data_IF_031938499354
#
_entry.id   IF_031938499354
#
_cell.length_a   1.000
_cell.length_b   1.000
_cell.length_c   1.000
_cell.angle_alpha   90.00
_cell.angle_beta   90.00
_cell.angle_gamma   90.00
#
_symmetry.space_group_name_H-M   'P 1'
#
loop_
_entity.id
_entity.type
_entity.pdbx_description
1 polymer ?
#
# COMPACT_ATOMS: atom_id res chain seq x y z
N UNK A 1 -5.25 13.54 -24.45
CA UNK A 1 -4.51 12.95 -23.66
C UNK A 1 -3.44 12.24 -23.81
N UNK A 2 -3.52 11.51 -24.72
CA UNK A 2 -2.37 10.40 -25.33
C UNK A 2 -1.16 11.10 -26.19
N UNK A 3 -1.17 11.75 -26.74
CA UNK A 3 -0.29 12.93 -27.20
C UNK A 3 0.42 13.71 -26.22
N UNK A 4 -0.63 14.02 -25.21
CA UNK A 4 0.28 14.87 -24.18
C UNK A 4 0.87 14.33 -23.47
N UNK A 5 0.65 12.82 -23.21
CA UNK A 5 1.56 12.09 -22.37
C UNK A 5 2.79 11.76 -23.44
N UNK A 6 2.86 11.34 -24.12
CA UNK A 6 3.58 11.39 -25.23
C UNK A 6 5.01 12.10 -25.22
N UNK A 7 4.66 13.59 -25.80
CA UNK A 7 5.60 14.84 -25.65
C UNK A 7 5.91 15.21 -24.12
N UNK A 8 5.38 15.15 -22.93
CA UNK A 8 5.69 14.27 -21.51
C UNK A 8 6.54 14.12 -21.51
N UNK A 9 6.88 12.84 -22.32
CA UNK A 9 8.15 11.87 -22.46
C UNK A 9 9.83 12.98 -22.55
N UNK A 10 9.34 13.62 -22.79
CA UNK A 10 10.90 14.86 -23.58
C UNK A 10 10.25 16.06 -22.78
N UNK A 11 9.45 16.70 -22.59
CA UNK A 11 9.03 18.42 -22.29
C UNK A 11 8.49 18.31 -20.61
N UNK A 12 9.21 18.88 -20.32
CA UNK A 12 8.58 19.61 -18.90
C UNK A 12 7.61 20.21 -18.58
N UNK A 13 7.72 21.21 -19.90
CA UNK A 13 6.18 21.85 -19.79
C UNK A 13 4.77 20.86 -20.56
N UNK A 14 5.05 20.09 -21.38
CA UNK A 14 3.77 19.69 -21.21
C UNK A 14 3.36 18.61 -20.12
N UNK A 15 4.80 18.11 -19.56
CA UNK A 15 4.20 17.24 -18.30
C UNK A 15 3.65 17.99 -17.33
N UNK A 16 3.92 19.18 -16.96
CA UNK A 16 3.33 20.14 -16.04
C UNK A 16 1.84 20.82 -16.55
N UNK A 17 1.92 20.89 -17.66
CA UNK A 17 0.00 20.61 -18.56
C UNK A 17 -0.34 19.30 -17.93
N UNK A 18 0.03 18.23 -17.84
CA UNK A 18 -0.74 17.30 -17.93
C UNK A 18 -0.51 16.63 -16.53
N UNK A 19 -0.07 17.83 -15.69
CA UNK A 19 0.13 17.06 -14.05
C UNK A 19 -1.17 17.90 -14.19
N UNK A 20 -1.59 19.56 -14.06
CA UNK A 20 -3.10 19.93 -14.25
C UNK A 20 -4.40 19.50 -15.38
N UNK A 21 -3.75 19.13 -16.37
CA UNK A 21 -5.30 18.41 -16.63
C UNK A 21 -6.24 17.74 -16.19
N UNK A 22 -7.68 17.76 -16.58
CA UNK A 22 -8.70 16.49 -16.29
C UNK A 22 -7.76 15.36 -16.55
N UNK A 23 -7.74 14.50 -15.98
CA UNK A 23 -7.16 13.01 -16.63
C UNK A 23 -8.25 11.92 -16.55
N UNK A 24 -8.68 11.07 -17.64
CA UNK A 24 -9.24 9.86 -17.89
C UNK A 24 -8.74 8.88 -17.42
N UNK A 25 -9.14 7.93 -16.40
CA UNK A 25 -8.18 6.84 -16.05
C UNK A 25 -7.93 5.76 -17.57
N UNK A 26 -9.09 5.65 -18.48
CA UNK A 26 -8.85 5.04 -19.40
C UNK A 26 -7.73 5.28 -20.36
N UNK A 27 -7.92 6.57 -20.72
CA UNK A 27 -7.29 7.19 -21.69
C UNK A 27 -5.33 7.32 -21.14
N UNK A 28 -5.14 7.29 -19.91
CA UNK A 28 -4.03 7.36 -18.75
C UNK A 28 -3.23 5.80 -18.91
N UNK A 29 -4.22 5.14 -18.92
CA UNK A 29 -3.64 3.46 -18.72
C UNK A 29 -3.48 3.38 -20.50
N UNK A 30 -3.87 3.86 -21.35
CA UNK A 30 -3.84 3.57 -23.22
C UNK A 30 -2.73 4.12 -23.07
N UNK A 31 -2.21 5.45 -22.72
CA UNK A 31 -1.22 5.93 -23.26
C UNK A 31 -0.13 5.85 -23.03
N UNK A 32 0.12 5.03 -21.80
CA UNK A 32 1.40 4.77 -21.08
C UNK A 32 1.70 3.27 -21.20
N UNK A 33 0.42 2.34 -21.29
CA UNK A 33 0.70 0.95 -22.41
C UNK A 33 1.69 0.36 -23.22
N UNK A 34 1.42 1.82 -23.95
CA UNK A 34 2.12 1.82 -25.35
C UNK A 34 3.52 2.56 -25.06
N UNK A 35 3.90 2.80 -24.13
CA UNK A 35 5.53 3.44 -24.07
C UNK A 35 6.16 2.33 -23.98
N UNK A 36 7.48 2.50 -24.40
CA UNK A 36 8.65 1.46 -23.77
C UNK A 36 8.95 1.80 -22.37
N UNK A 37 10.02 0.53 -22.00
CA UNK A 37 10.46 0.92 -21.00
C UNK A 37 10.99 1.98 -20.56
N UNK A 38 11.68 2.26 -21.10
CA UNK A 38 11.81 3.70 -21.24
C UNK A 38 11.54 5.16 -21.45
N UNK A 39 10.90 4.95 -21.69
CA UNK A 39 9.84 6.05 -22.25
C UNK A 39 9.19 6.43 -20.57
N UNK A 40 8.88 5.48 -20.33
CA UNK A 40 7.78 4.88 -18.79
C UNK A 40 8.95 5.51 -17.75
N UNK A 41 9.94 4.82 -17.76
CA UNK A 41 10.88 5.62 -17.14
C UNK A 41 10.83 6.86 -16.68
N UNK A 42 11.30 7.14 -18.27
CA UNK A 42 11.28 8.84 -18.17
C UNK A 42 10.53 9.79 -18.05
N UNK A 43 9.41 9.10 -18.21
CA UNK A 43 8.41 9.93 -18.05
C UNK A 43 7.88 10.06 -16.44
N UNK A 44 8.02 8.55 -15.47
CA UNK A 44 7.63 8.95 -13.94
C UNK A 44 8.77 9.57 -13.63
N UNK A 45 10.16 9.66 -13.72
CA UNK A 45 10.96 10.58 -13.41
C UNK A 45 10.90 11.68 -13.46
N UNK A 46 10.14 12.45 -14.53
CA UNK A 46 10.07 13.85 -14.39
C UNK A 46 8.88 14.16 -13.68
N UNK A 47 7.81 13.04 -13.83
CA UNK A 47 6.97 13.64 -12.59
C UNK A 47 7.10 13.37 -11.31
N UNK A 48 8.26 12.83 -10.63
CA UNK A 48 8.89 12.79 -9.23
C UNK A 48 9.50 14.53 -9.15
N UNK A 49 10.39 14.90 -10.16
CA UNK A 49 10.67 16.43 -10.14
C UNK A 49 9.88 17.69 -9.79
N UNK A 50 10.51 18.36 -8.91
CA UNK A 50 10.00 19.60 -8.83
C UNK A 50 9.83 20.52 -9.61
N UNK A 51 9.06 21.08 -10.76
CA UNK A 51 7.46 21.63 -9.26
C UNK A 51 6.78 20.60 -9.89
N UNK A 52 6.77 19.37 -10.64
CA UNK A 52 5.46 18.71 -10.98
C UNK A 52 4.96 17.54 -9.48
N UNK A 53 6.17 17.11 -9.28
CA UNK A 53 6.00 16.33 -7.62
C UNK A 53 7.40 16.39 -7.23
N UNK A 54 7.27 15.45 -5.86
CA UNK A 54 8.40 15.64 -5.09
C UNK A 54 9.78 14.16 -5.29
N UNK A 55 10.74 15.14 -5.64
CA UNK A 55 11.83 13.96 -5.78
C UNK A 55 12.48 13.08 -4.57
N UNK A 56 11.79 13.72 -3.24
CA UNK A 56 11.89 12.44 -2.04
C UNK A 56 11.47 11.06 -2.31
N UNK A 57 12.25 10.04 -1.97
CA UNK A 57 11.71 8.81 -1.57
C UNK A 57 11.70 8.83 -0.26
N UNK A 58 10.61 8.36 0.39
CA UNK A 58 10.68 7.51 1.64
C UNK A 58 10.57 6.11 2.11
N UNK A 59 10.83 5.76 2.70
CA UNK A 59 10.39 4.67 3.62
C UNK A 59 9.78 4.64 4.76
N UNK A 60 8.52 3.75 4.48
CA UNK A 60 7.68 3.47 5.73
C UNK A 60 8.22 2.44 6.23
N UNK A 61 8.14 2.50 8.10
CA UNK A 61 8.70 1.44 8.72
C UNK A 61 7.48 0.42 9.06
N UNK A 62 7.49 -0.65 8.70
CA UNK A 62 6.41 -1.79 9.39
C UNK A 62 7.20 -2.31 10.66
N UNK A 63 6.87 -1.56 12.04
CA UNK A 63 7.59 -1.83 13.24
C UNK A 63 6.80 -3.43 13.77
N UNK A 64 5.89 -4.03 13.24
CA UNK A 64 4.94 -4.95 14.49
C UNK A 64 5.03 -6.50 13.59
N UNK A 65 4.88 -7.74 13.97
CA UNK A 65 4.55 -8.91 13.54
C UNK A 65 4.13 -8.97 15.15
N UNK A 66 2.89 -10.36 14.80
CA UNK A 66 2.35 -10.82 16.06
C UNK A 66 2.78 -11.71 16.78
N UNK A 67 3.76 -11.99 16.66
CA UNK A 67 4.63 -13.05 17.66
C UNK A 67 5.66 -12.33 18.14
N UNK A 68 5.85 -10.83 18.09
CA UNK A 68 6.69 -10.04 18.69
C UNK A 68 5.98 -9.87 20.14
N UNK A 69 7.51 -9.66 21.42
CA UNK A 69 7.30 -8.87 22.21
C UNK A 69 6.24 -7.51 22.81
N UNK A 70 5.82 -7.05 23.54
CA UNK A 70 5.50 -5.70 23.42
C UNK A 70 6.60 -4.20 23.49
N UNK A 71 7.89 -5.01 24.18
CA UNK A 71 9.09 -3.99 24.18
C UNK A 71 9.58 -4.51 23.01
N UNK A 72 9.83 -5.04 21.96
CA UNK A 72 10.49 -5.32 20.68
C UNK A 72 9.33 -3.97 19.58
N UNK A 73 8.32 -4.18 19.87
CA UNK A 73 7.35 -3.06 18.95
C UNK A 73 7.99 -2.14 19.25
N UNK A 74 7.80 -1.64 21.11
CA UNK A 74 7.99 -0.10 21.31
C UNK A 74 9.82 0.14 20.65
N UNK A 75 10.71 -0.61 20.80
CA UNK A 75 12.00 -0.54 20.35
C UNK A 75 12.18 -0.15 18.59
N UNK A 76 11.02 -1.31 17.77
CA UNK A 76 11.09 -0.73 16.51
C UNK A 76 10.40 0.63 16.37
N UNK A 77 9.31 1.12 16.85
CA UNK A 77 8.58 2.16 16.54
C UNK A 77 9.94 3.41 16.95
N UNK A 78 10.31 3.44 18.13
CA UNK A 78 11.06 4.37 18.91
C UNK A 78 12.68 5.04 17.62
N UNK A 79 12.97 3.47 17.38
CA UNK A 79 14.03 3.70 16.02
C UNK A 79 13.84 4.17 14.93
N UNK A 80 12.50 3.67 14.15
CA UNK A 80 11.49 4.53 13.30
C UNK A 80 11.47 6.23 13.62
N UNK A 81 10.91 6.27 14.39
CA UNK A 81 10.89 7.60 15.14
C UNK A 81 12.14 8.80 15.21
N UNK A 82 13.10 7.91 15.85
CA UNK A 82 14.51 8.08 16.04
C UNK A 82 15.42 8.65 14.24
N UNK A 83 15.09 7.73 13.02
CA UNK A 83 15.04 8.17 12.15
C UNK A 83 14.13 9.40 11.09
N UNK A 84 13.38 9.65 11.48
CA UNK A 84 12.21 10.30 11.24
C UNK A 84 11.52 9.70 10.58
N UNK A 85 11.03 7.76 10.20
CA UNK A 85 10.39 7.28 8.95
C UNK A 85 9.35 6.99 9.81
N UNK A 86 8.10 7.22 8.75
CA UNK A 86 6.81 6.90 9.18
C UNK A 86 6.15 5.60 9.60
N UNK A 87 5.41 5.51 10.57
CA UNK A 87 5.24 3.54 11.31
C UNK A 87 3.85 3.62 10.59
N UNK A 88 4.09 2.28 9.64
CA UNK A 88 3.42 1.21 8.98
C UNK A 88 2.87 0.56 10.07
N UNK A 89 1.27 0.38 10.46
CA UNK A 89 0.75 -0.48 11.46
C UNK A 89 -0.19 -1.43 11.16
N UNK A 90 0.33 -2.69 11.56
CA UNK A 90 -0.75 -3.63 11.40
C UNK A 90 -1.22 -4.06 12.21
N UNK A 91 -2.82 -3.58 11.99
CA UNK A 91 -3.84 -3.48 12.78
C UNK A 91 -3.97 -4.69 14.03
N UNK A 92 -4.39 -5.96 13.04
CA UNK A 92 -4.07 -7.05 13.85
C UNK A 92 -2.64 -7.62 14.05
N UNK A 93 -1.54 -7.05 14.21
CA UNK A 93 -0.21 -7.58 14.58
C UNK A 93 -0.55 -6.69 16.14
N UNK A 94 -0.70 -5.50 16.55
CA UNK A 94 -0.77 -5.08 17.42
C UNK A 94 -1.92 -5.25 18.44
N UNK A 95 -3.15 -5.99 17.41
CA UNK A 95 -4.41 -6.62 18.36
C UNK A 95 -3.38 -7.89 19.21
N UNK A 96 -2.64 -8.79 18.38
CA UNK A 96 -2.40 -9.54 19.41
C UNK A 96 -1.45 -9.71 20.18
N UNK A 97 -0.68 -8.74 19.89
CA UNK A 97 0.60 -8.55 20.84
C UNK A 97 0.00 -7.91 21.80
N UNK A 98 -0.94 -6.88 22.26
CA UNK A 98 -1.90 -6.28 23.43
C UNK A 98 -2.69 -7.59 23.87
N UNK A 99 -3.35 -8.66 22.99
CA UNK A 99 -3.81 -9.61 23.96
C UNK A 99 -3.17 -10.41 24.78
N UNK A 100 -1.78 -10.47 24.38
CA UNK A 100 -1.12 -11.03 25.27
C UNK A 100 -0.77 -10.78 26.61
N UNK A 101 -1.05 -9.19 26.44
CA UNK A 101 -0.59 -8.92 27.81
C UNK A 101 -2.31 -8.47 28.76
N UNK A 102 -3.24 -8.60 28.11
CA UNK A 102 -4.90 -8.74 28.52
C UNK A 102 -5.17 -7.07 28.10
N UNK A 103 -4.59 -6.60 27.12
CA UNK A 103 -4.61 -4.97 26.58
C UNK A 103 -5.76 -5.02 25.35
N UNK A 104 -6.34 -3.80 25.54
CA UNK A 104 -6.56 -3.90 23.64
C UNK A 104 -5.77 -3.39 22.76
N UNK A 105 -6.26 -3.55 21.43
CA UNK A 105 -5.24 -3.01 20.54
C UNK A 105 -5.05 -1.72 21.01
N UNK A 106 -6.21 -1.08 20.62
CA UNK A 106 -6.00 0.73 20.07
C UNK A 106 -5.47 1.15 21.94
N UNK A 107 -4.71 0.32 22.94
CA UNK A 107 -3.95 1.28 24.30
C UNK A 107 -2.85 0.51 23.78
N UNK A 108 -2.24 -0.23 23.01
CA UNK A 108 -1.04 -0.47 22.53
C UNK A 108 -0.78 0.70 21.25
N UNK A 109 -1.97 1.15 20.84
CA UNK A 109 -1.81 2.42 19.33
C UNK A 109 -1.61 3.61 20.10
N UNK A 110 -2.49 3.56 21.26
CA UNK A 110 -1.98 5.33 22.18
C UNK A 110 -0.56 5.09 22.67
N UNK A 111 -0.29 4.22 23.32
CA UNK A 111 1.21 3.89 23.66
C UNK A 111 2.52 4.01 22.81
N UNK A 112 2.35 3.80 21.59
CA UNK A 112 3.12 4.38 20.27
C UNK A 112 2.49 5.60 20.44
N UNK A 113 1.39 6.11 19.84
CA UNK A 113 1.28 7.53 19.93
C UNK A 113 1.93 8.10 20.63
N UNK A 114 1.88 7.98 21.76
CA UNK A 114 2.63 9.02 22.56
C UNK A 114 3.98 8.44 22.65
N UNK A 115 5.10 8.26 22.43
CA UNK A 115 6.27 8.04 22.52
C UNK A 115 6.90 8.22 20.94
N UNK A 116 6.18 8.66 20.06
CA UNK A 116 6.27 8.93 18.51
C UNK A 116 6.17 10.37 18.31
N UNK A 117 6.88 10.76 17.47
CA UNK A 117 5.89 11.85 16.72
C UNK A 117 6.45 12.36 15.12
N UNK A 118 6.96 10.87 14.64
CA UNK A 118 6.48 10.31 13.24
C UNK A 118 4.96 10.05 12.92
N UNK A 119 4.89 10.06 12.00
CA UNK A 119 3.28 9.72 10.80
C UNK A 119 2.73 8.66 11.53
N UNK A 120 1.44 7.95 11.48
CA UNK A 120 1.30 6.58 11.72
C UNK A 120 0.22 6.45 10.41
N UNK A 121 0.69 5.31 10.10
CA UNK A 121 -0.40 4.81 8.53
C UNK A 121 -0.99 3.25 9.25
N UNK A 122 -2.54 3.54 9.10
CA UNK A 122 -2.97 2.54 9.58
C UNK A 122 -3.57 0.88 8.52
N UNK A 123 -3.38 0.14 8.72
CA UNK A 123 -3.50 -1.34 7.88
C UNK A 123 -4.36 -2.46 8.78
N UNK A 124 -5.03 -3.13 7.66
CA UNK A 124 -5.60 -4.44 8.31
C UNK A 124 -7.00 -3.62 9.12
N UNK A 125 -7.90 -3.17 8.66
CA UNK A 125 -8.82 -2.60 9.45
C UNK A 125 -10.06 -2.36 8.61
N UNK A 126 -11.08 -2.86 9.48
CA UNK A 126 -11.94 -3.22 8.80
C UNK A 126 -13.15 -2.44 9.54
N UNK A 127 -14.68 -3.13 9.07
CA UNK A 127 -16.03 -2.89 9.38
C UNK A 127 -15.80 -2.60 11.29
N UNK A 128 -15.63 -3.79 12.07
CA UNK A 128 -15.63 -3.20 12.98
C UNK A 128 -14.12 -2.85 14.19
N UNK A 129 -13.23 -2.54 13.00
CA UNK A 129 -11.77 -1.94 13.84
C UNK A 129 -11.16 -2.63 13.27
N UNK A 130 -9.60 -3.14 14.58
CA UNK A 130 -8.81 -3.83 13.63
C UNK A 130 -9.53 -5.14 13.54
N UNK A 131 -8.30 -5.76 12.28
CA UNK A 131 -8.97 -6.99 11.50
C UNK A 131 -8.43 -7.93 12.54
N UNK A 132 -8.90 -9.42 12.53
CA UNK A 132 -8.63 -10.57 13.92
C UNK A 132 -8.46 -11.66 12.87
N UNK A 133 -7.02 -12.09 12.95
CA UNK A 133 -6.51 -13.37 11.87
C UNK A 133 -6.18 -14.26 12.57
N UNK A 134 -6.61 -15.84 12.28
CA UNK A 134 -6.15 -17.12 13.00
C UNK A 134 -4.60 -17.17 12.75
N UNK A 135 -4.01 -17.98 13.89
CA UNK A 135 -2.66 -18.07 14.06
C UNK A 135 -1.35 -18.72 12.42
N UNK A 136 -2.52 -19.13 11.90
CA UNK A 136 -2.32 -19.91 10.97
C UNK A 136 -1.51 -18.87 9.59
N UNK A 137 -2.31 -17.55 9.70
CA UNK A 137 -2.71 -16.41 8.95
C UNK A 137 -1.62 -15.49 9.18
N UNK A 138 -1.71 -15.62 10.47
CA UNK A 138 -0.86 -14.49 11.22
C UNK A 138 1.16 -14.72 11.94
N UNK A 139 1.17 -16.50 11.47
CA UNK A 139 2.38 -16.91 11.05
C UNK A 139 2.91 -17.19 9.90
N UNK A 140 2.44 -17.04 9.16
CA UNK A 140 2.58 -17.49 7.52
C UNK A 140 3.96 -16.64 6.94
N UNK A 141 4.95 -17.71 7.16
CA UNK A 141 6.50 -17.06 6.18
C UNK A 141 6.60 -16.24 5.10
N UNK A 142 5.14 -15.75 4.63
CA UNK A 142 5.35 -15.06 3.12
C UNK A 142 5.70 -16.13 2.51
N UNK A 143 5.21 -17.17 1.77
CA UNK A 143 5.70 -18.10 1.01
C UNK A 143 5.31 -17.78 -0.23
N UNK A 144 4.32 -16.97 -0.45
CA UNK A 144 3.94 -16.35 -1.98
C UNK A 144 5.61 -15.17 -2.77
N UNK A 145 5.83 -14.78 -1.76
CA UNK A 145 6.96 -13.90 -2.34
C UNK A 145 8.15 -15.00 -2.19
N UNK A 146 8.45 -15.52 -1.31
CA UNK A 146 9.99 -16.61 -1.24
C UNK A 146 9.77 -17.47 -2.51
N UNK A 147 8.73 -18.04 -2.99
CA UNK A 147 8.91 -18.86 -4.30
C UNK A 147 8.68 -18.54 -5.37
N UNK A 148 8.48 -16.99 -4.88
CA UNK A 148 8.17 -16.63 -6.99
C UNK A 148 7.33 -16.71 -7.52
N UNK A 149 6.95 -15.74 -8.57
CA UNK A 149 6.43 -16.50 -9.74
C UNK A 149 6.49 -17.51 -10.33
N UNK A 150 5.61 -18.73 -10.65
CA UNK A 150 4.26 -18.77 -10.84
C UNK A 150 3.75 -19.13 -9.49
N UNK A 151 3.63 -17.97 -8.32
CA UNK A 151 2.89 -18.79 -7.39
C UNK A 151 1.25 -18.40 -7.86
N UNK A 152 0.65 -19.62 -8.20
CA UNK A 152 -0.80 -19.95 -8.31
C UNK A 152 -2.25 -19.92 -6.98
N UNK A 153 -1.34 -19.93 -5.54
CA UNK A 153 -2.27 -19.91 -4.63
C UNK A 153 -1.30 -19.49 -3.46
N UNK A 154 -1.58 -17.65 -3.00
CA UNK A 154 -1.57 -17.86 -2.07
C UNK A 154 -3.06 -17.94 -1.46
N UNK A 155 -3.44 -18.60 -0.61
CA UNK A 155 -4.78 -18.99 0.19
C UNK A 155 -5.37 -17.93 -0.39
N UNK A 156 -6.57 -18.05 -1.71
CA UNK A 156 -7.70 -17.51 -1.96
C UNK A 156 -8.22 -17.63 -0.91
N UNK A 157 -9.09 -16.33 -0.25
CA UNK A 157 -10.19 -15.93 1.47
C UNK A 157 -9.79 -16.06 2.55
N UNK A 158 -8.29 -16.09 2.73
CA UNK A 158 -7.93 -15.59 3.70
C UNK A 158 -8.20 -14.48 5.09
N UNK A 159 -8.34 -13.68 4.21
CA UNK A 159 -8.99 -12.44 4.59
C UNK A 159 -10.26 -12.70 4.99
N UNK A 160 -11.17 -13.91 4.67
CA UNK A 160 -12.72 -14.52 4.68
C UNK A 160 -12.38 -15.27 6.32
N UNK A 161 -11.63 -15.84 6.76
CA UNK A 161 -11.18 -16.76 7.82
C UNK A 161 -10.89 -15.51 8.99
N UNK A 162 -11.07 -14.22 8.75
CA UNK A 162 -11.27 -13.45 9.67
C UNK A 162 -12.31 -13.32 11.09
N UNK A 163 -11.36 -13.43 12.14
CA UNK A 163 -11.96 -14.06 13.32
C UNK A 163 -13.12 -12.87 14.21
N UNK A 164 -14.57 -12.85 13.16
CA UNK A 164 -15.19 -11.39 13.09
C UNK A 164 -15.79 -11.24 14.56
N UNK A 165 -16.35 -11.75 15.59
CA UNK A 165 -16.44 -12.23 17.12
C UNK A 165 -15.48 -11.60 17.62
N UNK A 166 -14.09 -12.09 17.38
CA UNK A 166 -12.78 -11.09 17.87
C UNK A 166 -13.01 -9.47 17.65
N UNK A 167 -13.27 -8.98 16.39
CA UNK A 167 -13.22 -7.83 16.07
C UNK A 167 -14.37 -6.75 16.46
N UNK A 168 -15.87 -7.84 16.49
CA UNK A 168 -16.68 -7.11 16.88
C UNK A 168 -16.45 -6.74 18.72
N UNK A 169 -15.91 -7.68 19.06
CA UNK A 169 -15.96 -7.50 21.28
C UNK A 169 -14.86 -5.82 21.17
N UNK A 170 -14.28 -5.40 20.22
CA UNK A 170 -13.26 -4.64 20.27
C UNK A 170 -13.69 -2.66 19.44
N UNK A 171 -15.24 -3.17 18.47
CA UNK A 171 -15.97 -2.45 17.62
C UNK A 171 -15.47 -0.74 18.33
N UNK A 172 -16.18 -0.62 19.78
CA UNK A 172 -15.94 0.52 20.28
C UNK A 172 -14.79 1.47 20.25
N UNK A 173 -13.76 0.88 19.69
CA UNK A 173 -12.28 1.40 19.55
C UNK A 173 -12.10 2.24 18.38
N UNK A 174 -12.94 1.62 17.79
CA UNK A 174 -12.81 1.71 15.78
C UNK A 174 -12.62 3.04 15.65
N UNK A 175 -13.32 4.38 16.33
CA UNK A 175 -13.12 5.76 16.03
C UNK A 175 -11.64 5.76 16.32
N UNK A 176 -11.07 5.24 17.38
CA UNK A 176 -10.25 6.05 18.22
C UNK A 176 -9.00 5.48 17.58
N UNK A 177 -8.74 4.46 16.62
CA UNK A 177 -7.59 3.85 15.85
C UNK A 177 -7.34 4.60 15.00
N UNK A 178 -8.41 5.21 14.17
CA UNK A 178 -9.10 6.44 13.07
C UNK A 178 -8.08 7.87 13.27
N UNK A 179 -8.49 8.30 14.60
CA UNK A 179 -8.02 9.58 15.64
C UNK A 179 -7.14 9.85 15.52
N UNK A 180 -5.94 8.66 15.96
CA UNK A 180 -4.77 8.14 16.66
C UNK A 180 -3.91 8.54 15.06
N UNK A 181 -4.51 7.97 14.07
CA UNK A 181 -3.73 7.30 12.59
C UNK A 181 -3.34 8.73 11.77
N UNK A 182 -2.25 9.03 11.19
CA UNK A 182 -2.29 9.91 10.35
C UNK A 182 -2.96 9.61 8.61
N UNK A 183 -2.75 8.36 8.36
CA UNK A 183 -3.61 7.90 7.04
C UNK A 183 -4.08 6.65 7.56
N UNK A 184 -5.29 6.12 6.83
CA UNK A 184 -5.55 4.72 6.88
C UNK A 184 -5.40 3.99 5.37
N UNK A 185 -5.32 2.97 5.43
CA UNK A 185 -5.31 2.03 4.18
C UNK A 185 -6.25 1.66 3.71
N UNK A 186 -7.39 1.66 2.77
CA UNK A 186 -8.09 0.59 2.43
C UNK A 186 -7.71 -0.05 1.60
N UNK A 187 -7.86 -1.38 1.12
CA UNK A 187 -7.39 -2.33 -0.45
C UNK A 187 -8.92 -2.44 -1.06
N UNK A 188 -8.60 -2.30 -2.45
CA UNK A 188 -9.25 -2.64 -3.28
C UNK A 188 -9.27 -3.50 -4.65
N UNK A 189 -7.81 -4.63 -3.91
CA UNK A 189 -7.98 -5.81 -4.80
C UNK A 189 -8.98 -6.37 -4.96
N UNK A 190 -10.01 -6.36 -3.83
CA UNK A 190 -11.53 -7.16 -4.01
C UNK A 190 -11.97 -6.90 -5.44
N UNK A 191 -11.87 -5.71 -5.90
CA UNK A 191 -12.36 -5.21 -7.08
C UNK A 191 -11.60 -5.44 -8.14
N UNK A 192 -10.39 -5.85 -8.36
CA UNK A 192 -9.42 -5.67 -9.36
C UNK A 192 -9.44 -7.32 -9.65
N UNK A 193 -9.77 -8.41 -8.95
CA UNK A 193 -9.53 -9.68 -9.04
C UNK A 193 -10.64 -10.76 -8.36
N UNK A 194 -11.03 -11.69 -9.21
CA UNK A 194 -12.08 -12.84 -8.02
C UNK A 194 -11.50 -13.14 -6.66
N UNK A 195 -12.01 -12.38 -5.74
CA UNK A 195 -11.72 -13.14 -4.42
C UNK A 195 -10.63 -13.29 -3.63
N UNK A 196 -10.61 -12.84 -2.41
CA UNK A 196 -9.59 -13.36 -1.01
C UNK A 196 -8.84 -12.67 -0.56
N UNK A 197 -8.18 -11.70 -1.06
CA UNK A 197 -7.27 -11.25 -0.44
C UNK A 197 -7.97 -9.33 0.13
N UNK A 198 -8.68 -9.17 0.10
CA UNK A 198 -9.07 -8.22 0.30
C UNK A 198 -10.59 -7.86 1.24
N UNK A 199 -10.51 -7.35 2.26
CA UNK A 199 -12.25 -7.22 2.41
C UNK A 199 -13.18 -6.51 1.77
N UNK A 200 -14.47 -6.88 1.87
CA UNK A 200 -15.69 -6.60 0.67
C UNK A 200 -15.45 -4.73 0.43
N UNK A 201 -16.10 -4.41 -0.86
CA UNK A 201 -15.48 -2.68 -0.94
C UNK A 201 -16.73 -1.93 0.18
N UNK A 202 -17.49 -2.56 0.69
CA UNK A 202 -17.81 -1.98 1.80
C UNK A 202 -17.48 -1.59 2.77
N UNK A 203 -16.63 -2.34 3.24
CA UNK A 203 -15.71 -2.30 4.06
C UNK A 203 -14.55 -1.02 3.89
N UNK A 204 -14.60 -0.63 3.06
CA UNK A 204 -13.11 0.03 2.06
C UNK A 204 -13.94 1.50 1.98
N UNK A 205 -15.36 1.28 1.48
CA UNK A 205 -16.19 2.71 1.61
C UNK A 205 -16.34 3.16 3.09
N UNK A 206 -16.96 2.26 3.93
CA UNK A 206 -17.22 3.11 5.41
C UNK A 206 -15.53 3.46 5.95
N UNK A 207 -14.52 2.75 5.66
CA UNK A 207 -13.31 3.13 6.57
C UNK A 207 -13.10 4.44 5.91
N UNK A 208 -12.99 4.91 4.13
CA UNK A 208 -12.67 5.41 3.17
C UNK A 208 -13.43 6.92 4.00
N UNK A 209 -15.22 6.49 4.31
CA UNK A 209 -15.57 8.12 4.99
C UNK A 209 -15.32 8.11 6.26
N UNK A 210 -14.85 7.24 7.52
CA UNK A 210 -14.17 7.59 8.44
C UNK A 210 -13.01 8.35 8.40
N UNK A 211 -12.28 7.78 7.58
CA UNK A 211 -11.27 8.43 7.90
C UNK A 211 -11.44 10.42 6.81
N UNK A 212 -12.56 10.55 6.11
CA UNK A 212 -12.57 12.09 5.58
C UNK A 212 -13.30 12.50 6.89
N UNK A 213 -14.30 11.39 7.97
CA UNK A 213 -14.61 12.39 8.90
C UNK A 213 -13.72 12.92 10.03
N UNK A 214 -12.85 12.28 9.99
CA UNK A 214 -11.20 12.47 10.83
C UNK A 214 -10.32 13.44 10.08
N UNK A 215 -10.17 13.51 8.78
CA UNK A 215 -9.54 14.60 8.02
C UNK A 215 -8.26 13.67 8.11
N UNK A 216 -8.42 12.32 8.28
CA UNK A 216 -6.82 11.77 8.00
C UNK A 216 -6.77 10.79 6.22
N UNK A 217 -5.36 11.13 5.80
CA UNK A 217 -5.20 10.62 4.67
C UNK A 217 -5.53 9.51 4.30
N UNK A 218 -6.33 9.20 2.66
CA UNK A 218 -6.56 7.64 2.36
C UNK A 218 -5.58 7.33 1.71
N UNK A 219 -5.21 6.07 1.79
CA UNK A 219 -4.17 5.07 1.09
C UNK A 219 -5.08 4.19 0.26
N UNK A 220 -4.83 3.61 -0.95
CA UNK A 220 -5.38 2.64 -1.95
C UNK A 220 -4.18 1.58 -2.08
N UNK A 221 -4.76 0.21 -1.47
CA UNK A 221 -3.65 -0.49 -1.85
C UNK A 221 -4.64 -1.31 -2.97
N UNK A 222 -3.85 -1.56 -4.06
CA UNK A 222 -4.32 -2.23 -5.47
C UNK A 222 -3.07 -2.90 -6.13
N UNK A 223 -3.04 -4.06 -6.71
CA UNK A 223 -2.37 -4.88 -7.37
C UNK A 223 -1.88 -4.35 -8.96
N UNK A 224 -1.14 -4.72 -9.28
CA UNK A 224 -0.87 -4.85 -10.85
C UNK A 224 -1.46 -5.79 -11.85
N UNK A 225 -1.16 -6.71 -11.07
CA UNK A 225 -2.44 -7.72 -11.31
C UNK A 225 -2.15 -8.71 -12.51
N UNK A 226 -3.14 -9.02 -13.52
CA UNK A 226 -2.97 -9.50 -14.72
C UNK A 226 -2.92 -8.11 -15.82
N UNK A 227 -2.86 -7.08 -15.52
CA UNK A 227 -2.67 -5.69 -16.12
C UNK A 227 -3.68 -4.94 -16.55
N UNK A 228 -3.79 -4.51 -17.50
CA UNK A 228 -4.83 -3.17 -18.21
C UNK A 228 -5.78 -3.24 -17.31
N UNK A 229 -6.94 -3.65 -17.49
CA UNK A 229 -8.28 -4.12 -17.61
C UNK A 229 -8.22 -4.18 -15.21
N UNK A 230 -7.35 -4.93 -15.11
CA UNK A 230 -7.12 -4.75 -13.29
C UNK A 230 -6.58 -2.98 -12.87
N UNK A 231 -5.89 -2.70 -13.62
CA UNK A 231 -4.83 -1.30 -13.40
C UNK A 231 -6.65 -0.05 -13.17
N UNK A 232 -7.06 -0.12 -14.80
CA UNK A 232 -7.87 0.78 -15.07
C UNK A 232 -9.11 0.43 -14.09
N UNK A 233 -9.65 -0.83 -13.14
CA UNK A 233 -10.85 -1.02 -12.38
C UNK A 233 -10.52 -0.54 -10.80
N UNK A 234 -8.93 -0.88 -10.47
CA UNK A 234 -8.14 -0.25 -9.43
C UNK A 234 -7.93 1.56 -9.25
N UNK A 235 -7.58 1.90 -10.09
CA UNK A 235 -7.21 3.10 -10.36
C UNK A 235 -8.74 3.97 -10.36
N UNK A 236 -9.42 3.54 -11.36
CA UNK A 236 -10.97 4.07 -11.30
C UNK A 236 -11.64 3.98 -10.06
N UNK A 237 -12.03 3.11 -9.34
CA UNK A 237 -12.06 3.07 -7.71
C UNK A 237 -11.51 3.83 -6.43
N UNK A 238 -9.75 4.06 -7.09
CA UNK A 238 -9.52 4.39 -5.57
C UNK A 238 -10.01 6.16 -6.41
N UNK A 239 -10.19 6.49 -7.49
CA UNK A 239 -10.00 8.30 -7.63
C UNK A 239 -11.41 8.27 -7.40
N UNK A 240 -12.62 7.66 -7.51
CA UNK A 240 -14.09 7.77 -7.09
C UNK A 240 -13.97 7.55 -5.21
N UNK A 241 -13.57 6.93 -4.56
CA UNK A 241 -13.39 6.96 -3.36
C UNK A 241 -12.59 8.29 -2.68
N UNK A 242 -12.03 8.85 -3.64
CA UNK A 242 -11.06 10.03 -3.55
C UNK A 242 -9.97 9.77 -2.42
N UNK A 243 -9.36 8.85 -3.12
CA UNK A 243 -8.00 8.78 -2.25
C UNK A 243 -6.54 9.47 -2.40
N UNK A 244 -6.12 9.88 -1.79
CA UNK A 244 -4.73 10.39 -1.21
C UNK A 244 -3.19 9.72 -2.02
N UNK A 245 -3.29 8.65 -1.75
CA UNK A 245 -1.79 7.49 -1.96
C UNK A 245 -2.19 6.72 -2.58
N UNK A 246 -1.68 6.21 -3.92
CA UNK A 246 -1.85 4.50 -4.08
C UNK A 246 -0.81 4.08 -3.68
N UNK A 247 -0.74 3.06 -3.08
CA UNK A 247 -0.01 1.15 -2.83
C UNK A 247 -0.31 0.31 -4.02
N UNK A 248 0.67 0.36 -4.78
CA UNK A 248 1.01 -0.72 -5.97
C UNK A 248 2.06 -1.85 -5.41
N UNK A 249 0.93 -2.91 -5.47
CA UNK A 249 1.59 -4.07 -5.24
C UNK A 249 1.90 -4.94 -6.33
N UNK A 250 3.36 -5.15 -6.55
CA UNK A 250 3.88 -5.84 -7.54
C UNK A 250 4.00 -7.56 -7.18
N UNK A 251 5.33 -8.10 -7.43
CA UNK A 251 5.88 -9.38 -6.54
C UNK A 251 4.73 -10.31 -7.11
N UNK A 252 4.28 -11.40 -6.22
CA UNK A 252 3.31 -12.50 -6.69
C UNK A 252 2.24 -11.82 -7.08
N UNK A 253 1.72 -10.55 -7.32
CA UNK A 253 0.43 -10.23 -7.53
C UNK A 253 0.84 -9.26 -8.53
N UNK A 254 1.97 -9.42 -9.05
CA UNK A 254 1.77 -9.39 -10.60
C UNK A 254 2.19 -9.91 -11.63
N UNK A 255 0.91 -10.32 -12.58
CA UNK A 255 1.06 -11.82 -13.04
C UNK A 255 0.80 -11.54 -14.42
N UNK A 256 2.00 -10.02 -15.23
CA UNK A 256 2.13 -9.88 -16.20
C UNK A 256 3.57 -10.76 -16.78
N UNK A 257 3.01 -11.02 -17.85
CA UNK A 257 4.61 -11.80 -18.78
C UNK A 257 6.07 -10.82 -18.34
N UNK A 258 6.16 -9.49 -18.78
CA UNK A 258 7.19 -8.81 -18.54
C UNK A 258 6.87 -7.71 -17.21
N UNK A 259 7.12 -8.32 -15.85
CA UNK A 259 6.81 -7.84 -14.42
C UNK A 259 7.30 -6.54 -14.08
N UNK A 260 8.84 -6.44 -14.59
CA UNK A 260 9.21 -5.40 -14.19
C UNK A 260 8.77 -3.96 -15.18
N UNK A 261 8.07 -4.33 -16.71
CA UNK A 261 7.73 -3.52 -17.12
C UNK A 261 6.31 -2.87 -16.64
N UNK A 262 5.45 -3.83 -16.63
CA UNK A 262 4.34 -3.41 -16.01
C UNK A 262 4.32 -2.89 -14.81
N UNK A 263 5.24 -3.72 -13.54
CA UNK A 263 4.80 -2.78 -12.64
C UNK A 263 5.60 -1.05 -12.43
N UNK A 264 6.66 -0.68 -13.53
CA UNK A 264 7.20 0.50 -13.80
C UNK A 264 5.97 1.42 -14.68
N UNK A 265 5.36 0.48 -15.53
CA UNK A 265 4.01 1.08 -15.95
C UNK A 265 3.12 1.49 -14.90
N UNK A 266 2.37 0.90 -14.15
CA UNK A 266 1.42 1.00 -12.86
C UNK A 266 2.10 2.00 -12.07
N UNK A 267 3.29 2.11 -11.78
CA UNK A 267 3.77 3.32 -11.08
C UNK A 267 3.77 4.36 -11.60
N UNK A 268 4.34 4.61 -13.00
CA UNK A 268 3.84 5.54 -13.97
C UNK A 268 2.77 5.92 -14.40
N UNK A 269 2.01 5.48 -14.13
CA UNK A 269 0.07 5.61 -14.30
C UNK A 269 -0.04 6.33 -13.26
N UNK A 270 0.25 5.64 -11.88
CA UNK A 270 -0.16 5.91 -10.79
C UNK A 270 0.82 7.24 -10.24
N UNK A 271 1.83 7.62 -10.92
CA UNK A 271 2.31 8.79 -10.95
C UNK A 271 1.39 10.15 -11.48
N UNK A 272 0.95 10.41 -12.55
CA UNK A 272 0.10 10.84 -12.95
C UNK A 272 -1.52 11.03 -12.94
N UNK A 273 -1.81 9.98 -12.31
CA UNK A 273 -3.38 9.96 -11.80
C UNK A 273 -3.46 10.19 -10.04
N UNK A 274 -2.54 9.71 -9.53
CA UNK A 274 -2.49 10.05 -8.00
C UNK A 274 -2.72 11.53 -7.56
N UNK A 275 -3.84 12.29 -6.95
CA UNK A 275 -3.70 13.67 -6.25
C UNK A 275 -2.54 13.70 -5.45
N UNK A 276 -2.46 13.31 -4.23
CA UNK A 276 -1.08 13.76 -3.15
C UNK A 276 -0.14 13.37 -3.99
N UNK A 277 0.24 13.03 -5.22
CA UNK A 277 1.56 12.40 -5.76
C UNK A 277 2.60 11.75 -5.37
N UNK A 278 1.95 10.90 -4.27
CA UNK A 278 2.12 9.80 -3.02
C UNK A 278 2.20 8.62 -3.65
N UNK A 279 3.27 8.04 -4.38
CA UNK A 279 2.91 6.58 -4.44
C UNK A 279 3.70 5.25 -4.15
N UNK A 280 3.00 4.50 -3.03
CA UNK A 280 3.80 3.64 -2.28
C UNK A 280 4.13 2.20 -2.63
N UNK A 281 4.59 1.16 -2.92
CA UNK A 281 4.64 -0.52 -2.42
C UNK A 281 4.93 -0.55 -1.16
N UNK A 282 4.15 -1.82 -0.80
CA UNK A 282 3.93 -2.95 0.43
C UNK A 282 4.26 -4.21 -0.49
N UNK A 283 4.41 -4.49 -1.25
CA UNK A 283 4.29 -5.92 -1.50
C UNK A 283 5.37 -5.69 -2.91
N UNK A 284 6.43 -5.77 -3.52
CA UNK A 284 7.33 -5.98 -4.77
C UNK A 284 8.83 -6.54 -4.41
N UNK A 285 8.99 -7.42 -5.63
CA UNK A 285 10.59 -7.66 -5.86
C UNK A 285 11.74 -6.99 -5.53
N UNK A 286 12.65 -6.88 -5.77
CA UNK A 286 13.74 -5.73 -5.37
C UNK A 286 13.63 -5.18 -7.00
N UNK A 287 13.83 -6.14 -8.29
CA UNK A 287 13.88 -5.88 -9.68
C UNK A 287 12.59 -5.53 -9.61
N UNK A 288 10.92 -5.28 -8.96
CA UNK A 288 10.11 -4.31 -9.45
C UNK A 288 10.53 -3.04 -8.92
N UNK A 289 10.73 -3.01 -7.10
CA UNK A 289 11.37 -2.08 -6.52
C UNK A 289 12.29 -1.40 -8.03
N UNK A 290 13.66 -2.05 -7.99
CA UNK A 290 14.07 -0.72 -9.15
C UNK A 290 14.05 -0.11 -10.00
N UNK A 291 12.61 -1.09 -10.48
CA UNK A 291 12.27 -0.52 -12.30
C UNK A 291 11.21 0.34 -11.73
N UNK A 292 9.94 0.22 -10.23
CA UNK A 292 9.27 1.46 -10.05
C UNK A 292 10.61 2.86 -9.57
N UNK A 293 11.13 2.37 -8.63
CA UNK A 293 11.84 4.05 -8.48
C UNK A 293 12.34 4.61 -9.39
N UNK A 294 13.02 4.15 -10.60
CA UNK A 294 13.10 4.73 -12.00
C UNK A 294 11.69 5.28 -12.72
N UNK A 295 10.79 4.89 -12.19
CA UNK A 295 9.19 4.77 -13.05
C UNK A 295 8.36 5.73 -11.89
N UNK A 296 9.58 6.44 -11.11
CA UNK A 296 8.24 7.72 -10.36
C UNK A 296 8.07 6.96 -9.00
N UNK A 297 8.39 5.26 -8.40
CA UNK A 297 7.96 5.04 -7.23
C UNK A 297 8.82 6.09 -6.15
N UNK A 298 8.25 6.40 -4.91
CA UNK A 298 8.43 7.79 -4.20
C UNK A 298 8.15 7.23 -2.52
N UNK A 299 7.67 5.77 -2.27
CA UNK A 299 7.32 5.41 -0.89
C UNK A 299 7.74 4.04 -1.14
N UNK A 300 8.49 3.17 0.10
CA UNK A 300 8.45 1.46 0.02
C UNK A 300 8.23 1.26 1.13
N UNK A 301 7.13 0.89 1.75
CA UNK A 301 6.56 0.14 3.32
C UNK A 301 7.44 -1.58 3.21
N UNK A 302 8.98 -0.96 4.06
CA UNK A 302 9.73 -2.13 4.22
C UNK A 302 9.84 -2.05 6.19
N UNK A 303 9.93 -3.07 6.62
CA UNK A 303 10.26 -3.46 7.85
C UNK A 303 10.94 -4.78 8.30
N UNK A 304 10.56 -5.21 9.76
CA UNK A 304 12.16 -5.92 10.69
C UNK A 304 10.97 -6.89 9.96
N UNK A 305 12.09 -8.36 10.36
CA UNK A 305 11.77 -9.68 10.19
C UNK A 305 10.50 -10.31 10.76
N UNK A 306 9.43 -11.28 10.12
CA UNK A 306 8.44 -11.38 10.29
C UNK A 306 7.66 -10.85 10.22
N UNK A 307 6.80 -9.56 9.53
CA UNK A 307 6.21 -9.08 9.32
C UNK A 307 5.49 -9.08 7.87
N UNK A 308 4.49 -9.52 7.31
CA UNK A 308 3.96 -9.96 6.46
C UNK A 308 4.14 -9.28 5.56
N UNK A 309 3.76 -7.77 5.59
CA UNK A 309 3.92 -7.09 4.49
C UNK A 309 5.06 -5.97 4.54
N UNK A 310 5.48 -5.83 5.06
CA UNK A 310 6.72 -4.58 5.56
C UNK A 310 8.19 -5.66 5.31
N UNK A 311 7.98 -7.04 5.57
CA UNK A 311 9.10 -7.85 5.67
C UNK A 311 9.45 -8.17 4.07
N UNK A 312 8.68 -7.89 3.06
CA UNK A 312 8.46 -8.95 1.87
C UNK A 312 8.79 -8.04 0.37
N UNK A 313 8.87 -6.35 1.08
CA UNK A 313 8.82 -5.47 0.08
C UNK A 313 10.86 -5.52 -0.30
N UNK A 314 11.44 -5.81 -1.38
CA UNK A 314 12.78 -5.55 -2.04
C UNK A 314 13.72 -6.71 -1.67
N UNK A 315 12.73 -7.94 -1.45
CA UNK A 315 13.66 -9.19 -1.49
C UNK A 315 13.09 -10.34 -3.16
N UNK A 316 14.59 -10.56 -3.21
CA UNK A 316 14.16 -11.43 -4.61
C UNK A 316 13.48 -13.15 -3.82
N UNK A 317 12.40 -13.72 -4.39
CA UNK A 317 12.53 -15.08 -4.32
C UNK A 317 13.74 -16.30 -4.14
N UNK A 318 13.93 -16.76 -3.36
CA UNK A 318 14.61 -17.78 -2.74
C UNK A 318 16.19 -17.15 -1.80
N UNK A 319 15.96 -15.88 -1.92
CA UNK A 319 17.51 -14.86 -0.91
C UNK A 319 17.24 -14.57 0.10
N UNK A 320 15.87 -14.48 0.45
CA UNK A 320 15.69 -14.57 2.18
C UNK A 320 15.42 -15.40 3.03
#
# INVERSE_FOLDING_TARGET
MYELIKESVNSDESALELAKAKKDVGSVVDAISELSLEETMKLGTRFKKFPIGCDLTEVVVGTCASDLEKMELFGNCMLANMIGAPIHICAYAFSDIAEKYGQRGVEIMEEVYNITDVPLDLDHFGKYGAMRLPKHITGCGGDCYNKGPSFTECPRGRIHERLIDKEKAEEMDKEKWVQLSSSVAINLSSEQSHEGHAAPLEEAEDLANLAKKYGKGLEAIMFVGDGYDELITGFSKAIEMGVDVFVIEGGPFNRCENTNESFAKAIAMSRILCPGKVVATNGAYESDCRAGLRSGLNVIITGFPKNHHGYMCGFEPGTA
#
